data_IF_069947949320
#
_entry.id   IF_069947949320
#
_cell.length_a   1.000
_cell.length_b   1.000
_cell.length_c   1.000
_cell.angle_alpha   90.00
_cell.angle_beta   90.00
_cell.angle_gamma   90.00
#
_symmetry.space_group_name_H-M   'P 1'
#
loop_
_entity.id
_entity.type
_entity.pdbx_description
1 polymer ?
#
# COMPACT_ATOMS: atom_id res chain seq x y z
N UNK A 1 -13.53 -28.93 -33.79
CA UNK A 1 -13.23 -29.99 -32.99
C UNK A 1 -11.98 -29.42 -32.12
N UNK A 2 -12.61 -29.46 -30.76
CA UNK A 2 -11.59 -28.88 -29.85
C UNK A 2 -11.32 -26.98 -29.65
N UNK A 3 -11.82 -26.75 -28.58
CA UNK A 3 -11.26 -26.33 -27.19
C UNK A 3 -13.17 -25.84 -26.22
N UNK A 4 -13.19 -27.22 -25.93
CA UNK A 4 -12.70 -27.44 -24.16
C UNK A 4 -12.52 -25.80 -23.10
N UNK A 5 -13.28 -25.28 -22.38
CA UNK A 5 -12.82 -24.85 -21.04
C UNK A 5 -12.26 -23.61 -21.22
N UNK A 6 -12.91 -22.25 -20.61
CA UNK A 6 -12.46 -21.22 -19.83
C UNK A 6 -12.94 -21.20 -18.42
N UNK A 7 -11.83 -22.00 -17.73
CA UNK A 7 -11.79 -21.69 -15.78
C UNK A 7 -11.74 -20.13 -16.04
N UNK A 8 -12.55 -19.45 -15.42
CA UNK A 8 -12.66 -18.06 -14.78
C UNK A 8 -12.05 -17.90 -13.92
N UNK A 9 -10.44 -18.75 -13.36
CA UNK A 9 -9.91 -18.57 -12.35
C UNK A 9 -8.33 -18.37 -12.35
N UNK A 10 -8.02 -17.08 -13.26
CA UNK A 10 -7.05 -16.38 -13.46
C UNK A 10 -7.14 -15.45 -14.35
N UNK A 11 -7.54 -13.81 -13.67
CA UNK A 11 -7.38 -12.99 -14.31
C UNK A 11 -6.10 -11.94 -13.89
N UNK A 12 -5.24 -11.92 -14.58
CA UNK A 12 -4.37 -11.73 -14.60
C UNK A 12 -4.46 -10.47 -14.37
N UNK A 13 -4.18 -9.94 -13.19
CA UNK A 13 -3.84 -8.36 -12.49
C UNK A 13 -3.21 -8.11 -13.69
N UNK A 14 -2.68 -6.26 -13.39
CA UNK A 14 -1.46 -5.73 -14.32
C UNK A 14 -0.55 -6.24 -13.31
N UNK A 15 0.42 -6.99 -13.68
CA UNK A 15 2.08 -7.29 -13.32
C UNK A 15 2.24 -6.03 -12.31
N UNK A 16 2.55 -6.39 -11.43
CA UNK A 16 3.26 -5.09 -10.64
C UNK A 16 3.90 -3.99 -10.85
N UNK A 17 3.62 -3.13 -11.77
CA UNK A 17 4.53 -1.60 -11.89
C UNK A 17 5.57 -1.86 -10.62
N UNK A 18 6.53 -1.38 -10.41
CA UNK A 18 7.33 -1.83 -9.67
C UNK A 18 7.28 -0.55 -8.62
N UNK A 19 6.01 0.21 -8.60
CA UNK A 19 5.43 1.03 -7.36
C UNK A 19 4.24 0.23 -6.71
N UNK A 20 4.14 -0.92 -6.79
CA UNK A 20 2.93 -2.06 -6.36
C UNK A 20 3.65 -2.03 -4.58
N UNK A 21 4.76 -2.42 -4.53
CA UNK A 21 5.30 -2.39 -3.33
C UNK A 21 4.90 -1.83 -2.41
N UNK A 22 4.96 -0.20 -2.48
CA UNK A 22 5.41 0.78 -1.74
C UNK A 22 3.54 0.88 -1.65
N UNK A 23 2.34 0.64 -2.43
CA UNK A 23 0.88 0.88 -1.79
C UNK A 23 0.94 0.00 -1.05
N UNK A 24 1.16 -1.77 -1.18
CA UNK A 24 0.93 -2.95 -0.11
C UNK A 24 1.75 -2.13 1.14
N UNK A 25 2.57 -1.52 0.98
CA UNK A 25 3.31 -1.47 2.48
C UNK A 25 2.77 -0.10 3.28
N UNK A 26 1.87 0.78 2.38
CA UNK A 26 2.13 1.87 3.30
C UNK A 26 0.60 1.73 3.67
N UNK A 27 0.06 0.84 2.77
CA UNK A 27 -1.34 0.02 3.54
C UNK A 27 -1.84 -0.51 4.40
N UNK A 28 -0.78 -1.50 4.78
CA UNK A 28 -0.29 -2.16 5.78
C UNK A 28 -0.17 -1.46 7.27
N UNK A 29 0.75 -0.42 6.99
CA UNK A 29 1.70 0.62 7.72
C UNK A 29 0.63 1.83 8.70
N UNK A 30 -0.48 2.08 7.61
CA UNK A 30 -1.58 3.23 8.07
C UNK A 30 -2.69 2.80 8.44
N UNK A 31 -2.67 1.12 8.10
CA UNK A 31 -4.25 0.63 8.76
C UNK A 31 -3.47 -0.11 10.06
N UNK A 32 -2.40 -0.35 10.42
CA UNK A 32 -2.06 -0.57 11.61
C UNK A 32 -2.05 0.40 12.97
N UNK A 33 -1.88 1.52 12.15
CA UNK A 33 -1.58 3.06 13.02
C UNK A 33 -3.08 3.43 13.41
N UNK A 34 -3.81 3.67 12.21
CA UNK A 34 -5.25 4.43 11.91
C UNK A 34 -6.32 3.21 12.51
N UNK A 35 -6.09 2.50 12.35
CA UNK A 35 -7.46 1.60 12.87
C UNK A 35 -7.52 0.91 14.16
N UNK A 36 -7.89 1.24 14.90
CA UNK A 36 -7.96 0.84 16.60
C UNK A 36 -8.57 -0.30 16.77
N UNK A 37 -10.16 -0.19 16.21
CA UNK A 37 -10.97 -0.84 16.12
C UNK A 37 -11.72 -1.30 14.69
N UNK A 38 -11.23 -2.28 13.86
CA UNK A 38 -12.21 -2.23 12.99
C UNK A 38 -13.30 -2.63 12.99
N UNK A 39 -14.07 -1.63 12.31
CA UNK A 39 -15.38 -1.92 11.97
C UNK A 39 -16.01 -2.06 10.35
N UNK A 40 -17.52 -2.23 10.59
CA UNK A 40 -17.89 -2.79 9.36
C UNK A 40 -17.51 -0.88 8.40
N UNK A 41 -17.41 -0.26 8.95
CA UNK A 41 -16.92 1.00 7.95
C UNK A 41 -16.09 1.89 8.68
N UNK A 42 -15.51 2.67 8.02
CA UNK A 42 -14.44 3.64 8.42
C UNK A 42 -15.19 4.47 9.10
N UNK A 43 -14.40 5.01 10.45
CA UNK A 43 -14.64 6.73 10.52
C UNK A 43 -14.56 7.56 10.45
N UNK A 44 -14.87 8.77 9.99
CA UNK A 44 -14.31 9.86 9.56
C UNK A 44 -13.04 10.24 10.29
N UNK A 45 -12.66 9.94 11.58
CA UNK A 45 -11.10 10.14 12.19
C UNK A 45 -10.11 9.10 11.59
N UNK A 46 -10.66 8.02 11.19
CA UNK A 46 -9.92 7.02 10.84
C UNK A 46 -9.59 7.46 9.29
N UNK A 47 -10.18 7.54 8.73
CA UNK A 47 -9.84 7.57 6.88
C UNK A 47 -9.29 9.32 7.06
N UNK A 48 -9.33 10.52 7.87
CA UNK A 48 -8.24 11.71 8.14
C UNK A 48 -7.08 11.12 8.51
N UNK A 49 -7.31 10.04 9.94
CA UNK A 49 -5.63 9.67 10.45
C UNK A 49 -4.83 9.04 8.82
N UNK A 50 -5.77 7.74 8.30
CA UNK A 50 -4.68 7.55 6.90
C UNK A 50 -4.48 8.59 5.46
N UNK A 51 -5.16 9.25 5.63
CA UNK A 51 -4.16 10.26 4.54
C UNK A 51 -3.55 11.20 5.53
N UNK A 52 -3.30 11.62 6.57
CA UNK A 52 -2.16 11.73 7.16
C UNK A 52 -0.86 11.48 7.18
N UNK A 53 -1.13 10.11 7.71
CA UNK A 53 -0.23 8.57 7.65
C UNK A 53 0.36 8.36 6.13
N UNK A 54 -0.44 8.54 5.72
CA UNK A 54 0.35 8.22 3.74
C UNK A 54 1.16 9.29 3.75
N UNK A 55 0.68 10.69 3.49
CA UNK A 55 1.47 11.81 3.10
C UNK A 55 3.13 11.59 4.42
N UNK A 56 2.76 11.78 5.60
CA UNK A 56 3.89 11.56 6.51
C UNK A 56 4.74 10.34 6.03
N UNK A 57 4.06 9.11 6.25
CA UNK A 57 5.13 7.72 5.63
C UNK A 57 5.91 7.97 4.32
N UNK A 58 5.28 8.86 3.16
CA UNK A 58 6.04 8.89 1.88
C UNK A 58 7.34 10.09 2.37
N UNK A 59 7.23 11.04 3.33
CA UNK A 59 7.76 12.05 3.39
C UNK A 59 8.90 11.38 4.29
N UNK A 60 8.94 10.61 5.73
CA UNK A 60 9.81 10.44 5.97
C UNK A 60 10.45 8.92 5.73
N UNK A 61 9.95 8.15 4.52
CA UNK A 61 10.48 7.21 4.15
C UNK A 61 11.79 7.88 2.75
N UNK A 62 11.16 9.36 2.06
CA UNK A 62 12.09 9.75 1.29
C UNK A 62 13.32 10.58 2.08
N UNK A 63 13.10 10.89 3.51
CA UNK A 63 14.20 11.48 4.09
C UNK A 63 14.97 10.50 4.38
N UNK A 64 14.74 8.90 4.91
CA UNK A 64 15.61 8.07 5.20
C UNK A 64 16.44 7.29 3.65
N UNK A 65 15.78 7.56 2.63
CA UNK A 65 16.18 6.80 1.53
C UNK A 65 17.84 8.24 1.13
N UNK A 66 16.92 9.05 1.38
CA UNK A 66 18.46 10.37 0.95
C UNK A 66 19.42 10.10 1.74
N UNK A 67 19.27 9.92 3.06
CA UNK A 67 20.03 10.31 4.04
C UNK A 67 21.29 8.86 3.93
N UNK A 68 20.12 7.45 3.74
CA UNK A 68 20.98 6.07 3.44
C UNK A 68 22.19 6.21 2.31
N UNK A 69 21.70 6.92 1.37
CA UNK A 69 22.29 6.73 -0.19
C UNK A 69 23.44 8.34 -0.73
N UNK A 70 22.84 9.44 0.51
CA UNK A 70 24.16 10.52 0.83
C UNK A 70 25.14 10.34 1.45
N UNK A 71 25.01 9.94 2.27
CA UNK A 71 26.34 8.87 3.52
C UNK A 71 27.05 8.54 2.80
N UNK A 72 28.50 9.07 1.91
CA UNK A 72 29.58 8.09 1.37
C UNK A 72 30.22 8.04 2.96
N UNK A 73 30.38 6.50 3.22
CA UNK A 73 31.18 5.86 4.06
C UNK A 73 32.38 6.55 4.05
#
# INVERSE_FOLDING_TARGET
FKQLGQNKLDQPGPAPSKSWGLSQTISTKCFDKCITKPGSSMSGSESSCISRCVDRYIEATGIITSTLFSSPH
#
